data_IF_213742425364
#
_entry.id   IF_213742425364
#
_cell.length_a   1.000
_cell.length_b   1.000
_cell.length_c   1.000
_cell.angle_alpha   90.00
_cell.angle_beta   90.00
_cell.angle_gamma   90.00
#
_symmetry.space_group_name_H-M   'P 1'
#
loop_
_entity.id
_entity.type
_entity.pdbx_description
1 polymer ?
#
# COMPACT_ATOMS: atom_id res chain seq x y z
N UNK A 1 -1.28 11.63 -6.42
CA UNK A 1 -1.29 10.79 -5.50
C UNK A 1 -1.42 9.08 -6.11
N UNK A 2 -2.61 8.65 -6.74
CA UNK A 2 -3.03 7.32 -7.24
C UNK A 2 -1.24 6.82 -7.70
N UNK A 3 -0.66 7.45 -8.55
CA UNK A 3 0.26 6.89 -9.45
C UNK A 3 1.89 6.87 -7.93
N UNK A 4 1.65 7.33 -7.15
CA UNK A 4 2.42 7.44 -6.26
C UNK A 4 2.73 6.78 -4.98
N UNK A 5 1.18 6.02 -4.86
CA UNK A 5 1.38 5.50 -3.15
C UNK A 5 1.90 4.49 -2.85
N UNK A 6 2.57 3.46 -4.02
CA UNK A 6 3.34 2.34 -4.12
C UNK A 6 5.17 2.96 -3.93
N UNK A 7 5.19 4.56 -4.74
CA UNK A 7 6.73 4.53 -5.16
C UNK A 7 6.99 3.88 -4.21
N UNK A 8 7.33 4.23 -2.69
CA UNK A 8 7.85 3.56 -1.72
C UNK A 8 8.18 1.99 -1.66
N UNK A 9 7.49 0.94 -2.59
CA UNK A 9 8.30 -0.12 -2.76
C UNK A 9 9.14 -0.57 -3.38
N UNK A 10 9.70 0.90 -4.35
CA UNK A 10 10.99 0.43 -4.80
C UNK A 10 12.22 0.45 -3.50
N UNK A 11 13.05 -0.16 -4.13
CA UNK A 11 14.39 -0.82 -3.23
C UNK A 11 15.69 -0.84 -4.42
N UNK A 12 16.32 -0.08 -3.79
CA UNK A 12 17.85 -0.22 -5.00
C UNK A 12 18.84 -1.13 -4.46
N UNK A 13 18.90 -0.98 -2.76
CA UNK A 13 19.76 -1.81 -2.47
C UNK A 13 19.66 -1.98 -1.01
N UNK A 14 20.60 -2.82 -0.14
CA UNK A 14 20.20 -3.34 1.40
C UNK A 14 20.76 -2.36 1.81
N UNK A 15 21.78 -1.58 1.72
CA UNK A 15 22.11 -0.63 2.56
C UNK A 15 21.33 0.70 2.91
N UNK A 16 20.45 0.55 1.76
CA UNK A 16 19.49 1.78 1.85
C UNK A 16 18.76 1.43 3.02
N UNK A 17 18.32 -0.02 2.94
CA UNK A 17 17.18 -0.21 3.59
C UNK A 17 17.81 0.07 5.06
N UNK A 18 18.99 -0.56 5.48
CA UNK A 18 19.44 -0.70 6.80
C UNK A 18 20.00 0.71 7.09
N UNK A 19 20.22 1.58 6.41
CA UNK A 19 20.19 3.32 6.60
C UNK A 19 18.50 4.02 7.04
N UNK A 20 17.67 3.78 6.81
CA UNK A 20 16.20 4.33 7.27
C UNK A 20 16.28 3.90 8.63
N UNK A 21 15.25 4.75 9.37
CA UNK A 21 15.31 5.00 10.79
C UNK A 21 13.64 4.17 11.61
N UNK A 22 13.12 3.44 10.28
CA UNK A 22 12.05 2.71 10.78
C UNK A 22 12.40 1.42 10.88
N UNK A 23 13.38 0.92 10.05
CA UNK A 23 14.29 -0.07 10.33
C UNK A 23 14.69 -1.28 11.17
N UNK A 24 14.84 -0.21 11.74
CA UNK A 24 15.67 -0.84 13.59
C UNK A 24 14.82 -0.98 14.69
N UNK A 25 13.16 0.04 14.35
CA UNK A 25 12.16 -0.41 15.16
C UNK A 25 11.67 -2.02 14.76
N UNK A 26 11.48 -1.55 13.41
CA UNK A 26 10.35 -2.94 12.61
C UNK A 26 11.58 -4.63 13.27
N UNK A 27 12.72 -4.38 12.72
CA UNK A 27 13.47 -5.43 13.22
C UNK A 27 13.31 -5.63 14.48
N UNK A 28 13.86 -5.09 15.83
CA UNK A 28 13.52 -5.13 17.16
C UNK A 28 12.04 -5.71 17.64
N UNK A 29 10.60 -5.52 16.81
CA UNK A 29 9.60 -6.04 16.70
C UNK A 29 8.88 -6.89 16.39
N UNK A 30 9.63 -7.71 15.00
CA UNK A 30 9.14 -8.54 14.70
C UNK A 30 10.03 -9.50 13.99
N UNK A 31 11.23 -9.48 13.99
CA UNK A 31 12.40 -10.78 14.15
C UNK A 31 13.56 -10.90 15.16
N UNK A 32 13.72 -11.97 15.60
CA UNK A 32 15.10 -12.70 15.99
C UNK A 32 16.05 -12.18 14.56
N UNK A 33 16.58 -10.65 14.45
CA UNK A 33 17.59 -10.47 13.24
C UNK A 33 19.05 -10.87 13.95
N UNK A 34 19.73 -11.94 13.08
CA UNK A 34 20.91 -12.42 12.95
C UNK A 34 22.03 -11.26 12.35
N UNK A 35 21.74 -10.26 11.93
CA UNK A 35 22.74 -9.20 11.08
C UNK A 35 22.10 -9.68 9.45
N UNK A 36 21.67 -10.47 8.62
CA UNK A 36 21.66 -11.01 7.80
C UNK A 36 20.29 -10.29 7.09
N UNK A 37 20.45 -9.64 6.24
CA UNK A 37 19.00 -9.50 5.54
C UNK A 37 18.45 -10.37 4.09
N UNK A 38 17.84 -11.12 4.38
CA UNK A 38 16.95 -11.77 3.22
C UNK A 38 15.89 -11.29 2.74
N UNK A 39 16.00 -11.81 1.32
CA UNK A 39 14.95 -10.90 0.50
C UNK A 39 13.76 -10.89 1.40
N UNK A 40 13.22 -11.99 1.71
CA UNK A 40 11.74 -11.85 2.57
C UNK A 40 12.02 -10.91 3.86
N UNK A 41 12.80 -10.66 4.34
CA UNK A 41 12.90 -9.64 5.40
C UNK A 41 12.70 -7.89 4.78
N UNK A 42 13.51 -8.43 3.76
CA UNK A 42 13.57 -6.83 2.96
C UNK A 42 11.98 -6.75 2.60
N UNK A 43 11.27 -7.35 1.78
CA UNK A 43 10.07 -7.46 1.06
C UNK A 43 8.78 -7.22 1.99
N UNK A 44 8.95 -7.71 3.52
CA UNK A 44 8.33 -7.70 4.74
C UNK A 44 7.75 -5.97 5.14
N UNK A 45 9.53 -5.40 5.66
CA UNK A 45 9.89 -4.51 5.87
C UNK A 45 9.41 -2.83 5.03
N UNK A 46 9.67 -3.26 3.32
CA UNK A 46 9.47 -2.42 2.81
C UNK A 46 7.76 -2.75 2.94
N UNK A 47 6.72 -3.63 2.03
CA UNK A 47 5.81 -3.77 2.24
C UNK A 47 4.95 -2.99 3.47
N UNK A 48 5.44 -3.14 4.86
CA UNK A 48 4.86 -2.80 6.25
C UNK A 48 5.06 -1.17 5.95
N UNK A 49 6.28 -0.69 5.25
CA UNK A 49 6.72 0.74 5.45
C UNK A 49 6.52 1.78 3.83
N UNK A 50 6.29 0.92 2.89
CA UNK A 50 6.08 1.96 1.75
C UNK A 50 5.26 3.26 1.99
N UNK A 51 4.64 3.15 2.14
CA UNK A 51 4.11 4.57 2.64
C UNK A 51 4.74 5.88 3.23
N UNK A 52 5.82 5.20 4.46
CA UNK A 52 5.96 6.38 5.05
C UNK A 52 7.91 6.41 4.19
N UNK A 53 8.77 5.44 3.79
CA UNK A 53 9.58 5.25 2.45
C UNK A 53 9.07 6.34 1.40
N UNK A 54 8.02 6.77 0.68
CA UNK A 54 7.48 7.53 -0.26
C UNK A 54 7.91 8.96 0.25
N UNK A 55 8.11 9.54 1.26
CA UNK A 55 8.30 11.07 1.49
C UNK A 55 9.81 11.21 0.85
N UNK A 56 10.21 10.15 1.22
CA UNK A 56 11.88 10.11 0.68
C UNK A 56 12.52 10.28 -0.81
N UNK A 57 11.53 9.39 -0.98
CA UNK A 57 11.45 9.14 -2.84
C UNK A 57 10.63 10.77 -3.19
N UNK A 58 9.88 11.15 -3.01
CA UNK A 58 9.34 12.62 -3.31
C UNK A 58 10.42 13.71 -2.92
N UNK A 59 10.54 13.79 -1.91
CA UNK A 59 11.88 15.32 -1.77
C UNK A 59 13.10 14.84 -2.36
N UNK A 60 13.70 13.65 -2.04
CA UNK A 60 14.82 13.14 -2.57
C UNK A 60 15.44 13.48 -3.71
N UNK A 61 14.11 12.78 -4.66
CA UNK A 61 14.28 12.34 -6.18
C UNK A 61 14.31 13.85 -7.38
N UNK A 62 14.47 14.42 -7.03
CA UNK A 62 14.32 15.45 -8.07
C UNK A 62 14.38 17.38 -7.45
N UNK A 63 15.40 17.76 -8.33
CA UNK A 63 15.32 19.01 -8.80
C UNK A 63 13.96 19.40 -9.69
N UNK A 64 13.64 18.31 -10.08
CA UNK A 64 12.58 18.62 -11.25
C UNK A 64 11.49 18.81 -10.19
N UNK A 65 11.01 17.96 -9.37
CA UNK A 65 10.01 18.63 -8.57
C UNK A 65 10.32 19.57 -7.68
N UNK A 66 11.68 20.13 -7.17
CA UNK A 66 11.73 21.24 -6.62
C UNK A 66 11.43 22.81 -7.39
N UNK A 67 11.86 22.54 -8.71
CA UNK A 67 11.43 23.53 -9.72
C UNK A 67 9.72 23.79 -10.32
N UNK A 68 9.16 22.54 -9.82
CA UNK A 68 7.89 22.54 -10.12
C UNK A 68 7.34 22.55 -8.68
N UNK A 69 8.04 22.59 -7.12
CA UNK A 69 7.15 22.59 -6.35
C UNK A 69 7.23 24.59 -6.22
N UNK A 70 7.66 24.95 -6.23
CA UNK A 70 8.16 26.78 -6.55
C UNK A 70 6.51 27.16 -7.09
N UNK A 71 5.53 26.69 -8.01
CA UNK A 71 4.60 26.92 -8.42
C UNK A 71 3.36 26.09 -8.37
N UNK A 72 3.46 25.23 -7.44
CA UNK A 72 2.10 24.38 -7.16
C UNK A 72 1.59 24.37 -5.94
N UNK A 73 0.64 25.40 -5.59
CA UNK A 73 -0.21 25.59 -4.45
C UNK A 73 -1.62 25.58 -4.55
N UNK A 74 -2.06 24.80 -3.87
CA UNK A 74 -3.59 25.21 -3.55
C UNK A 74 -3.97 25.53 -2.20
N UNK A 75 -4.91 26.54 -2.57
CA UNK A 75 -5.19 27.39 -1.37
C UNK A 75 -4.10 27.42 -0.19
N UNK A 76 -3.13 27.88 -0.97
CA UNK A 76 -1.46 27.74 0.31
C UNK A 76 -0.66 26.65 0.75
N UNK A 77 -1.52 26.09 0.55
CA UNK A 77 -0.43 24.37 0.60
C UNK A 77 -0.22 23.90 -0.92
N UNK A 78 1.24 23.31 -0.68
CA UNK A 78 2.10 22.88 -1.18
C UNK A 78 1.38 21.70 -2.08
N UNK A 79 1.30 21.18 -3.18
CA UNK A 79 0.46 20.20 -4.18
C UNK A 79 1.21 19.23 -3.99
N UNK A 80 2.62 18.90 -3.79
CA UNK A 80 3.20 18.00 -3.45
C UNK A 80 3.17 17.43 -2.23
N UNK A 81 3.52 18.34 -0.97
CA UNK A 81 3.30 17.82 0.64
C UNK A 81 1.69 17.37 0.37
N UNK A 82 0.84 18.02 -0.22
CA UNK A 82 -0.39 17.18 -0.04
C UNK A 82 -0.91 16.12 -0.67
N UNK A 83 -0.40 15.87 -1.59
CA UNK A 83 -0.35 14.83 -2.72
C UNK A 83 0.77 13.60 -1.52
N UNK A 84 1.55 13.33 -1.20
CA UNK A 84 2.49 13.11 -0.34
C UNK A 84 1.77 12.22 1.18
N UNK A 85 1.09 13.61 1.66
CA UNK A 85 0.30 13.18 2.86
C UNK A 85 -0.86 12.12 2.40
N UNK A 86 -1.91 12.69 1.10
CA UNK A 86 -2.93 11.58 1.00
C UNK A 86 -2.55 10.07 0.46
N UNK A 87 -0.96 10.14 -0.14
CA UNK A 87 -0.66 8.87 -0.94
C UNK A 87 0.05 8.14 0.71
N UNK A 88 0.59 8.76 1.47
CA UNK A 88 0.97 7.91 2.72
C UNK A 88 -0.31 7.31 3.71
N UNK A 89 -1.41 7.86 3.31
CA UNK A 89 -2.43 7.79 4.28
C UNK A 89 -3.04 6.39 3.61
N UNK A 90 -2.69 5.81 2.71
CA UNK A 90 -3.34 4.38 2.10
C UNK A 90 -2.91 3.51 2.84
N UNK A 91 -2.02 3.69 3.73
CA UNK A 91 -1.83 2.37 4.97
C UNK A 91 -1.51 2.63 6.36
N UNK A 92 -2.25 3.97 6.53
CA UNK A 92 -2.50 4.96 7.84
C UNK A 92 -3.47 4.33 8.36
N UNK A 93 -4.02 3.95 9.88
CA UNK A 93 -4.84 4.10 10.66
C UNK A 93 -5.94 4.86 10.28
N UNK A 94 -6.81 4.45 10.20
CA UNK A 94 -8.17 5.68 9.87
C UNK A 94 -8.57 7.00 10.37
N UNK A 95 -8.06 6.56 11.81
CA UNK A 95 -8.35 8.08 13.05
C UNK A 95 -6.87 8.87 12.60
N UNK A 96 -5.99 8.49 11.95
CA UNK A 96 -4.75 9.61 11.50
C UNK A 96 -5.46 10.36 10.19
N UNK A 97 -6.38 10.29 9.81
CA UNK A 97 -6.92 11.08 8.53
C UNK A 97 -7.62 12.50 8.71
N UNK A 98 -7.77 12.28 10.36
CA UNK A 98 -8.07 13.48 10.99
C UNK A 98 -7.00 14.33 11.06
N UNK A 99 -5.52 14.35 10.81
CA UNK A 99 -4.44 15.17 10.36
C UNK A 99 -4.94 16.50 9.50
N UNK A 100 -6.00 15.42 8.09
CA UNK A 100 -6.16 16.26 7.25
C UNK A 100 -7.61 17.47 7.31
N UNK A 101 -7.68 17.79 8.38
CA UNK A 101 -8.35 18.71 9.09
C UNK A 101 -8.10 19.88 9.02
N UNK A 102 -6.45 20.57 9.32
CA UNK A 102 -5.55 21.40 9.38
C UNK A 102 -5.16 21.69 8.02
N UNK A 103 -5.59 21.15 7.10
CA UNK A 103 -5.52 21.48 5.30
C UNK A 103 -7.36 22.17 4.96
N UNK A 104 -7.89 22.25 5.96
CA UNK A 104 -9.02 22.37 4.81
C UNK A 104 -9.07 23.82 4.86
N UNK A 105 -9.66 24.56 3.92
CA UNK A 105 -9.46 25.89 3.82
C UNK A 105 -10.94 26.36 4.37
N UNK A 106 -11.52 27.24 4.72
CA UNK A 106 -12.61 28.24 5.49
C UNK A 106 -13.78 28.37 4.02
N UNK A 107 -13.20 27.31 3.24
CA UNK A 107 -14.33 27.67 1.98
C UNK A 107 -14.85 26.04 1.54
N UNK A 108 -14.37 25.27 2.27
CA UNK A 108 -14.73 23.49 2.23
C UNK A 108 -14.68 23.64 0.53
N UNK A 109 -13.66 23.81 -0.13
CA UNK A 109 -13.56 23.64 -1.54
C UNK A 109 -12.58 22.30 -1.48
N UNK A 110 -11.56 21.74 -0.86
CA UNK A 110 -11.10 21.12 -1.33
C UNK A 110 -10.36 19.96 0.44
N UNK A 111 -11.22 18.66 -0.40
CA UNK A 111 -11.48 17.69 0.83
C UNK A 111 -10.71 16.78 0.70
N UNK A 112 -9.44 16.85 1.76
CA UNK A 112 -8.55 16.06 1.41
C UNK A 112 -8.34 14.58 1.93
N UNK A 113 -9.41 14.62 3.43
CA UNK A 113 -9.97 13.59 3.59
C UNK A 113 -10.49 12.78 3.06
N UNK A 114 -11.33 12.96 2.00
CA UNK A 114 -12.29 12.40 0.67
C UNK A 114 -11.42 12.13 0.17
N UNK A 115 -10.38 12.55 -0.57
CA UNK A 115 -9.49 12.17 -1.24
C UNK A 115 -8.70 10.69 -1.26
N UNK A 116 -7.73 11.27 0.47
CA UNK A 116 -7.63 9.97 1.58
C UNK A 116 -8.36 8.63 1.09
N UNK A 117 -9.53 8.72 1.53
CA UNK A 117 -10.79 7.75 1.84
C UNK A 117 -10.93 7.17 0.25
N UNK A 118 -10.78 7.83 -0.71
CA UNK A 118 -11.09 7.82 -2.04
C UNK A 118 -9.91 6.89 -2.32
N UNK A 119 -8.53 7.14 -2.42
CA UNK A 119 -7.31 6.95 -2.49
C UNK A 119 -7.61 5.01 -2.15
N UNK A 120 -7.81 4.93 -0.87
CA UNK A 120 -7.69 3.65 0.08
C UNK A 120 -9.08 2.61 -0.77
N UNK A 121 -9.96 3.04 -0.74
CA UNK A 121 -11.15 2.77 -1.53
C UNK A 121 -10.31 1.71 -3.07
N UNK A 122 -9.92 2.96 -3.80
CA UNK A 122 -9.27 2.28 -4.92
C UNK A 122 -8.07 1.55 -4.80
N UNK A 123 -7.54 1.56 -3.65
CA UNK A 123 -6.18 0.35 -3.49
C UNK A 123 -6.74 -1.02 -3.22
N UNK A 124 -8.23 -0.85 -2.27
CA UNK A 124 -8.44 -2.24 -1.67
C UNK A 124 -9.33 -2.45 -3.09
N UNK A 125 -9.86 -1.80 -3.76
CA UNK A 125 -10.99 -2.03 -5.22
C UNK A 125 -10.14 -3.04 -5.96
N UNK A 126 -8.70 -2.50 -5.99
CA UNK A 126 -7.81 -2.93 -7.29
C UNK A 126 -7.24 -4.40 -6.40
N UNK A 127 -8.25 -5.33 -5.83
CA UNK A 127 -8.07 -6.52 -5.24
C UNK A 127 -8.54 -7.84 -6.61
N UNK A 128 -7.68 -8.22 -7.50
CA UNK A 128 -8.43 -9.22 -8.20
C UNK A 128 -6.99 -9.88 -8.92
N UNK A 129 -7.23 -11.04 -10.14
CA UNK A 129 -6.67 -12.00 -10.18
C UNK A 129 -5.32 -11.31 -11.05
N UNK A 130 -6.12 -10.24 -12.19
CA UNK A 130 -5.43 -9.52 -12.58
C UNK A 130 -3.88 -8.75 -12.61
N UNK A 131 -3.87 -8.70 -11.40
CA UNK A 131 -2.76 -8.22 -10.25
C UNK A 131 -1.29 -9.08 -10.57
N UNK A 132 -2.00 -10.31 -10.35
CA UNK A 132 -1.38 -11.68 -9.99
C UNK A 132 -0.56 -12.43 -11.18
N UNK A 133 0.31 -12.41 -11.98
CA UNK A 133 0.36 -13.67 -13.05
C UNK A 133 0.57 -14.74 -12.18
N UNK A 134 -0.06 -16.21 -13.03
CA UNK A 134 -0.41 -17.65 -12.20
C UNK A 134 1.57 -17.81 -12.18
N UNK A 135 1.90 -17.18 -13.97
CA UNK A 135 3.16 -17.31 -13.87
C UNK A 135 4.76 -16.92 -13.38
N UNK A 136 4.05 -15.54 -12.41
CA UNK A 136 4.91 -14.87 -11.51
C UNK A 136 5.19 -15.74 -9.79
N UNK A 137 3.79 -16.40 -10.00
CA UNK A 137 3.54 -17.34 -8.37
C UNK A 137 4.32 -18.31 -8.44
N UNK A 138 3.98 -19.45 -9.61
CA UNK A 138 5.13 -20.24 -9.64
C UNK A 138 6.29 -20.23 -9.89
N UNK A 139 6.77 -19.20 -10.50
CA UNK A 139 8.62 -18.72 -10.96
C UNK A 139 8.89 -18.13 -9.83
N UNK A 140 8.35 -17.84 -8.52
CA UNK A 140 8.86 -17.51 -6.83
C UNK A 140 8.71 -18.71 -6.12
N UNK A 141 8.16 -19.97 -6.77
CA UNK A 141 7.95 -21.25 -5.72
C UNK A 141 6.89 -20.90 -5.32
N UNK A 142 5.68 -20.46 -5.38
CA UNK A 142 4.92 -19.92 -3.80
C UNK A 142 3.96 -21.18 -4.03
N UNK A 143 4.19 -22.03 -5.34
CA UNK A 143 3.22 -23.01 -5.21
C UNK A 143 3.63 -24.22 -4.60
N UNK A 144 4.73 -24.20 -4.19
CA UNK A 144 5.76 -25.47 -3.75
C UNK A 144 6.60 -24.96 -1.89
N UNK A 145 5.88 -23.56 -1.16
CA UNK A 145 6.55 -22.99 -0.18
C UNK A 145 7.38 -23.61 0.59
N UNK A 146 8.89 -23.79 1.16
CA UNK A 146 9.86 -24.02 1.66
C UNK A 146 9.76 -23.88 2.99
N UNK A 147 9.47 -22.81 3.06
CA UNK A 147 9.81 -21.90 4.54
C UNK A 147 8.41 -21.30 4.76
N UNK A 148 8.03 -20.69 5.78
CA UNK A 148 7.39 -19.99 6.99
C UNK A 148 6.76 -18.45 5.95
N UNK A 149 7.70 -17.84 5.01
CA UNK A 149 7.45 -16.64 4.76
C UNK A 149 7.00 -16.78 3.45
N UNK A 150 7.19 -17.58 3.01
CA UNK A 150 6.92 -17.79 1.55
C UNK A 150 5.49 -18.49 1.63
N UNK A 151 5.24 -19.56 3.19
CA UNK A 151 3.80 -19.71 3.24
C UNK A 151 3.02 -18.19 3.39
N UNK A 152 3.34 -17.26 4.31
CA UNK A 152 2.73 -16.16 3.79
C UNK A 152 2.99 -15.34 3.27
N UNK A 153 3.67 -15.65 1.56
CA UNK A 153 3.47 -15.07 0.76
C UNK A 153 2.39 -15.37 -0.48
N UNK A 154 2.40 -17.22 -0.44
CA UNK A 154 1.47 -17.89 -0.70
C UNK A 154 -0.10 -17.30 -0.62
N UNK A 155 -0.57 -17.08 0.82
CA UNK A 155 -1.67 -16.76 1.19
C UNK A 155 -2.21 -15.44 0.66
N UNK A 156 -1.12 -14.35 0.45
CA UNK A 156 -1.60 -13.55 0.15
C UNK A 156 -2.05 -13.31 -1.16
N UNK A 157 -1.05 -14.34 -2.31
CA UNK A 157 -1.10 -14.15 -3.39
C UNK A 157 -2.37 -15.04 -4.14
N UNK A 158 -2.48 -16.52 -3.47
CA UNK A 158 -3.94 -16.89 -3.48
C UNK A 158 -5.10 -16.17 -2.94
N UNK A 159 -5.07 -15.03 -2.45
CA UNK A 159 -6.23 -14.50 -2.14
C UNK A 159 -6.65 -13.72 -3.70
N UNK A 160 -5.77 -13.05 -4.49
CA UNK A 160 -5.64 -12.47 -5.76
C UNK A 160 -5.88 -13.47 -6.59
N UNK A 161 -5.49 -14.27 -6.52
CA UNK A 161 -5.54 -15.31 -8.03
C UNK A 161 -6.89 -16.11 -7.75
N UNK A 162 -7.57 -16.56 -6.89
CA UNK A 162 -9.19 -17.01 -6.57
C UNK A 162 -9.87 -15.56 -6.62
N UNK A 163 -9.95 -14.41 -6.64
CA UNK A 163 -10.78 -13.15 -6.58
C UNK A 163 -10.73 -12.91 -8.13
N UNK A 164 -12.35 -12.12 -8.47
CA UNK A 164 -12.59 -11.43 -9.85
C UNK A 164 -12.83 -10.24 -9.62
N UNK A 165 -12.41 -9.29 -8.17
CA UNK A 165 -13.18 -8.34 -7.95
C UNK A 165 -13.71 -7.50 -7.67
N UNK A 166 -14.14 -6.31 -7.97
CA UNK A 166 -15.21 -5.67 -7.31
C UNK A 166 -16.14 -5.43 -8.66
N UNK A 167 -17.37 -5.68 -8.48
CA UNK A 167 -18.19 -4.81 -9.42
C UNK A 167 -19.17 -3.91 -8.76
N UNK A 168 -19.58 -2.44 -9.30
CA UNK A 168 -20.72 -1.68 -8.78
C UNK A 168 -21.91 -1.95 -9.79
N UNK A 169 -23.04 -1.76 -8.79
CA UNK A 169 -24.10 -1.69 -9.43
C UNK A 169 -24.56 -0.48 -9.11
N UNK A 170 -24.71 0.36 -10.28
CA UNK A 170 -25.12 1.67 -10.06
C UNK A 170 -26.82 1.86 -9.53
N UNK A 171 -27.93 0.97 -10.43
CA UNK A 171 -29.25 0.80 -10.23
C UNK A 171 -29.25 0.69 -8.51
N UNK A 172 -28.79 -0.24 -8.14
CA UNK A 172 -28.93 -1.04 -6.75
C UNK A 172 -27.53 0.34 -5.83
N UNK A 173 -27.54 0.68 -6.16
CA UNK A 173 -25.94 1.45 -5.46
C UNK A 173 -25.46 0.18 -4.45
N UNK A 174 -24.83 -0.69 -4.98
CA UNK A 174 -24.24 -2.16 -3.99
C UNK A 174 -23.02 -2.18 -5.00
N UNK A 175 -22.00 -2.58 -4.17
CA UNK A 175 -20.90 -2.84 -4.56
C UNK A 175 -20.66 -4.56 -4.02
N UNK A 176 -20.48 -5.53 -5.47
CA UNK A 176 -20.27 -6.67 -5.17
C UNK A 176 -18.72 -6.99 -5.25
N UNK A 177 -18.25 -7.44 -4.35
CA UNK A 177 -17.15 -8.81 -4.53
C UNK A 177 -17.52 -10.12 -4.84
N UNK A 178 -16.71 -10.35 -5.81
CA UNK A 178 -16.57 -11.98 -6.37
C UNK A 178 -15.51 -12.70 -6.31
N UNK A 179 -15.42 -14.08 -5.46
CA UNK A 179 -13.99 -14.56 -5.64
C UNK A 179 -14.71 -15.93 -5.99
N UNK A 180 -13.59 -17.14 -5.98
CA UNK A 180 -13.68 -18.35 -6.09
C UNK A 180 -13.04 -19.17 -5.69
N UNK A 181 -12.43 -19.45 -4.23
CA UNK A 181 -12.05 -19.85 -3.39
C UNK A 181 -11.43 -21.21 -4.06
N UNK A 182 -10.25 -22.00 -4.02
CA UNK A 182 -10.23 -23.31 -4.47
C UNK A 182 -9.93 -24.10 -3.32
N UNK A 183 -9.70 -23.36 -2.18
CA UNK A 183 -9.25 -23.63 -0.64
C UNK A 183 -9.94 -23.08 0.22
N UNK A 184 -10.46 -24.21 1.32
CA UNK A 184 -10.83 -22.96 2.85
C UNK A 184 -9.86 -22.37 3.26
N UNK A 185 -8.75 -22.10 3.35
CA UNK A 185 -8.46 -21.49 3.85
C UNK A 185 -8.37 -20.33 3.17
N UNK A 186 -8.05 -20.25 1.96
CA UNK A 186 -7.95 -19.07 1.12
C UNK A 186 -9.22 -18.41 1.17
N UNK A 187 -10.76 -19.25 1.24
CA UNK A 187 -11.91 -18.44 1.24
C UNK A 187 -11.87 -17.38 2.71
N UNK A 188 -11.58 -18.41 3.84
CA UNK A 188 -10.91 -17.79 5.17
C UNK A 188 -10.63 -16.46 5.44
N UNK A 189 -9.03 -16.00 4.50
CA UNK A 189 -8.21 -15.16 4.41
C UNK A 189 -8.92 -14.43 3.48
N UNK A 190 -9.92 -14.53 2.61
CA UNK A 190 -10.62 -13.50 1.91
C UNK A 190 -11.91 -12.67 2.33
N UNK A 191 -12.48 -13.75 3.25
CA UNK A 191 -13.65 -13.06 4.21
C UNK A 191 -13.13 -12.29 5.50
N UNK A 192 -11.55 -12.48 5.75
CA UNK A 192 -10.82 -11.36 6.30
C UNK A 192 -10.71 -10.55 5.84
N UNK A 193 -10.28 -10.69 5.34
CA UNK A 193 -10.06 -8.88 3.91
C UNK A 193 -10.88 -7.86 3.80
N UNK A 194 -12.14 -8.51 3.60
CA UNK A 194 -13.52 -8.02 3.04
C UNK A 194 -14.11 -7.34 4.04
N UNK A 195 -13.63 -7.96 5.07
CA UNK A 195 -14.26 -7.34 6.55
C UNK A 195 -13.61 -6.37 7.23
N UNK A 196 -12.24 -5.32 6.20
CA UNK A 196 -11.25 -4.00 6.27
C UNK A 196 -12.38 -2.92 5.69
N UNK A 197 -13.26 -3.65 4.82
CA UNK A 197 -14.44 -2.76 3.94
C UNK A 197 -15.69 -2.56 4.04
N UNK A 198 -16.26 -3.34 5.64
CA UNK A 198 -17.08 -2.99 6.08
C UNK A 198 -16.83 -1.76 7.24
#
# INVERSE_FOLDING_TARGET
SAYWHDLGMVCNDNEEIKSEEWFNEYINKSYKYDGNLTPNIISEYIRLNHHKRLEKYLYNTSNILNELEKDLFINEHNVIDIASKVSMSHNENTKDLEKFQEYQSNNNQDDFIFCAILLRLADIMDFDNERTAESSYKFLGLDNPTNSENQFSQKEWKKHLDSLGFTYDYEKKILYFKAIPKEPDTEFYIREFIKIIE
#
